data_IF_051041597188
#
_entry.id   IF_051041597188
#
_cell.length_a   1.000
_cell.length_b   1.000
_cell.length_c   1.000
_cell.angle_alpha   90.00
_cell.angle_beta   90.00
_cell.angle_gamma   90.00
#
_symmetry.space_group_name_H-M   'P 1'
#
loop_
_entity.id
_entity.type
_entity.pdbx_description
1 polymer ?
#
# COMPACT_ATOMS: atom_id res chain seq x y z
N UNK A 1 -13.02 10.59 5.67
CA UNK A 1 -13.26 9.60 4.71
C UNK A 1 -12.46 8.62 3.95
N UNK A 2 -11.25 8.57 3.58
CA UNK A 2 -10.44 7.80 3.41
C UNK A 2 -9.74 6.84 4.30
N UNK A 3 -10.04 6.60 5.55
CA UNK A 3 -9.87 5.64 6.57
C UNK A 3 -10.88 4.66 6.70
N UNK A 4 -12.23 5.27 6.39
CA UNK A 4 -13.32 4.72 6.35
C UNK A 4 -13.64 3.62 5.15
N UNK A 5 -13.06 3.97 3.81
CA UNK A 5 -12.98 3.48 2.29
C UNK A 5 -11.92 2.04 3.06
N UNK A 6 -10.97 2.30 3.32
CA UNK A 6 -9.45 1.48 3.77
C UNK A 6 -10.03 0.56 4.19
N UNK A 7 -10.97 0.69 5.65
CA UNK A 7 -11.97 -0.37 6.61
C UNK A 7 -12.77 -1.11 5.33
N UNK A 8 -13.18 -1.05 4.51
CA UNK A 8 -13.75 -1.80 3.56
C UNK A 8 -13.21 -2.43 2.45
N UNK A 9 -11.93 -2.14 2.13
CA UNK A 9 -11.10 -2.73 1.00
C UNK A 9 -10.77 -1.64 -0.10
N UNK A 10 -11.61 -0.68 0.43
CA UNK A 10 -11.07 0.80 -0.69
C UNK A 10 -10.46 1.91 -0.70
N UNK A 11 -9.00 1.79 -1.58
CA UNK A 11 -8.59 3.06 -1.74
C UNK A 11 -8.74 4.04 -2.52
N UNK A 12 -8.63 5.19 -2.11
CA UNK A 12 -9.17 6.80 -2.52
C UNK A 12 -7.78 6.54 -3.46
N UNK A 13 -8.35 7.95 -4.44
CA UNK A 13 -7.37 8.65 -5.13
C UNK A 13 -6.85 9.79 -5.32
N UNK A 14 -6.92 9.95 -3.80
CA UNK A 14 -6.49 11.48 -2.95
C UNK A 14 -6.86 11.09 -1.68
N UNK A 15 -5.66 11.43 -0.66
CA UNK A 15 -6.57 11.58 1.17
C UNK A 15 -7.01 12.67 1.14
N UNK A 16 -7.37 14.05 0.49
CA UNK A 16 -7.21 15.08 0.93
C UNK A 16 -8.95 15.28 0.57
N UNK A 17 -9.11 15.04 -0.85
CA UNK A 17 -10.35 15.23 -1.62
C UNK A 17 -10.68 13.67 -2.33
N UNK A 18 -11.07 12.70 -1.59
CA UNK A 18 -11.36 11.27 -2.51
C UNK A 18 -12.25 11.52 -3.67
N UNK A 19 -12.14 11.64 -4.91
CA UNK A 19 -13.49 11.75 -5.83
C UNK A 19 -13.46 10.64 -6.33
N UNK A 20 -13.00 9.22 -6.08
CA UNK A 20 -12.88 8.23 -6.98
C UNK A 20 -12.10 7.13 -5.82
N UNK A 21 -12.97 5.75 -5.38
CA UNK A 21 -11.85 5.00 -4.73
C UNK A 21 -11.61 3.40 -5.73
N UNK A 22 -10.89 2.89 -5.62
CA UNK A 22 -10.35 1.84 -6.72
C UNK A 22 -10.37 0.68 -5.33
N UNK A 23 -10.41 -0.60 -5.73
CA UNK A 23 -9.97 -1.72 -4.72
C UNK A 23 -8.74 -1.78 -4.94
N UNK A 24 -8.17 -2.28 -3.36
CA UNK A 24 -6.65 -2.66 -2.85
C UNK A 24 -6.59 -3.81 -3.77
N UNK A 25 -7.42 -4.71 -4.20
CA UNK A 25 -6.40 -5.74 -4.91
C UNK A 25 -6.57 -5.44 -6.49
N UNK A 26 -7.24 -4.76 -6.92
CA UNK A 26 -7.12 -4.56 -8.12
C UNK A 26 -5.58 -3.46 -8.05
N UNK A 27 -5.67 -2.68 -7.56
CA UNK A 27 -4.31 -1.62 -7.59
C UNK A 27 -3.05 -2.32 -7.38
N UNK A 28 -3.15 -3.62 -6.39
CA UNK A 28 -2.22 -4.57 -6.22
C UNK A 28 -1.51 -5.46 -7.39
N UNK A 29 -3.16 -6.17 -7.88
CA UNK A 29 -2.76 -6.52 -9.08
C UNK A 29 -2.57 -5.49 -10.55
N UNK A 30 -2.37 -4.44 -10.77
CA UNK A 30 -2.25 -3.53 -11.52
C UNK A 30 -0.83 -2.84 -11.59
N UNK A 31 -0.62 -3.06 -10.09
CA UNK A 31 1.32 -2.86 -9.83
C UNK A 31 2.14 -3.67 -10.35
N UNK A 32 1.53 -5.11 -9.68
CA UNK A 32 2.43 -6.35 -10.58
C UNK A 32 2.22 -6.20 -11.66
N UNK A 33 1.16 -6.12 -12.34
CA UNK A 33 1.68 -6.46 -13.33
C UNK A 33 2.26 -5.31 -14.52
N UNK A 34 2.59 -4.11 -13.70
CA UNK A 34 3.29 -2.81 -14.05
C UNK A 34 5.16 -3.20 -13.81
N UNK A 35 5.48 -4.25 -12.62
CA UNK A 35 6.29 -4.16 -12.48
C UNK A 35 6.86 -5.40 -13.53
N UNK A 36 5.69 -6.05 -14.22
CA UNK A 36 6.41 -7.35 -14.68
C UNK A 36 6.23 -7.02 -16.22
N UNK A 37 5.67 -6.34 -16.95
CA UNK A 37 5.04 -5.47 -18.11
C UNK A 37 5.54 -4.48 -18.07
N UNK A 38 6.04 -3.33 -19.46
CA UNK A 38 6.35 -1.94 -19.25
C UNK A 38 5.18 -1.06 -19.03
N UNK A 39 5.61 -0.29 -18.12
CA UNK A 39 4.24 0.63 -17.63
C UNK A 39 3.66 1.11 -18.46
N UNK A 40 2.43 0.70 -18.95
CA UNK A 40 1.67 1.55 -19.57
C UNK A 40 0.42 1.92 -18.87
N UNK A 41 0.76 3.13 -18.86
CA UNK A 41 -0.80 3.58 -17.64
C UNK A 41 -1.57 3.89 -18.55
N UNK A 42 -1.54 4.25 -19.42
CA UNK A 42 -2.45 4.74 -20.56
C UNK A 42 -2.94 3.84 -21.48
N UNK A 43 -2.49 2.26 -21.44
CA UNK A 43 -3.43 1.01 -21.90
C UNK A 43 -4.09 0.60 -20.76
N UNK A 44 -3.69 1.00 -19.23
CA UNK A 44 -4.33 1.01 -17.74
C UNK A 44 -5.82 1.31 -18.00
N UNK A 45 -5.68 2.94 -18.30
CA UNK A 45 -6.49 3.93 -17.88
C UNK A 45 -7.59 3.33 -18.78
N UNK A 46 -7.18 3.11 -20.56
CA UNK A 46 -8.27 2.93 -21.37
C UNK A 46 -8.87 1.30 -21.03
N UNK A 47 -8.08 0.44 -20.79
CA UNK A 47 -8.84 -0.76 -19.98
C UNK A 47 -10.10 -0.52 -18.72
N UNK A 48 -9.63 0.36 -18.16
CA UNK A 48 -10.76 0.36 -16.64
C UNK A 48 -11.91 1.41 -17.28
N UNK A 49 -11.85 2.51 -18.10
CA UNK A 49 -12.70 3.24 -19.06
C UNK A 49 -13.57 2.20 -19.47
N UNK A 50 -13.36 1.73 -20.06
CA UNK A 50 -13.83 0.49 -21.15
C UNK A 50 -14.62 -0.35 -20.41
N UNK A 51 -13.86 -0.71 -19.45
CA UNK A 51 -14.43 -1.85 -17.98
C UNK A 51 -15.92 -1.39 -17.69
N UNK A 52 -15.87 -0.27 -17.22
CA UNK A 52 -16.70 0.71 -16.75
C UNK A 52 -18.12 1.18 -17.82
N UNK A 53 -17.80 1.60 -18.77
CA UNK A 53 -18.69 1.87 -20.08
C UNK A 53 -19.34 1.00 -20.72
N UNK A 54 -18.59 -0.65 -20.51
CA UNK A 54 -19.05 -1.78 -20.25
C UNK A 54 -20.45 -2.25 -19.12
N UNK A 55 -20.48 -1.66 -18.69
CA UNK A 55 -21.33 -1.81 -17.49
C UNK A 55 -22.53 -0.59 -16.95
N UNK A 56 -22.38 0.19 -18.16
CA UNK A 56 -23.58 2.19 -17.59
C UNK A 56 -22.45 2.85 -17.42
N UNK A 57 -21.61 2.86 -16.31
CA UNK A 57 -20.44 4.03 -16.11
C UNK A 57 -19.70 4.46 -17.08
N UNK A 58 -20.38 5.87 -16.75
CA UNK A 58 -19.54 7.49 -17.83
C UNK A 58 -18.33 7.93 -16.91
N UNK A 59 -17.14 7.72 -16.42
CA UNK A 59 -16.50 8.79 -15.27
C UNK A 59 -15.90 9.58 -16.03
N UNK A 60 -16.92 10.47 -17.15
CA UNK A 60 -16.11 11.61 -17.67
C UNK A 60 -15.10 11.55 -18.74
N UNK A 61 -14.25 12.58 -18.85
CA UNK A 61 -12.85 13.22 -19.16
C UNK A 61 -12.20 12.22 -18.95
N UNK A 62 -11.45 11.47 -19.99
CA UNK A 62 -10.68 10.20 -19.94
C UNK A 62 -9.06 11.05 -19.14
N UNK A 63 -8.79 12.23 -19.40
CA UNK A 63 -8.11 12.66 -18.74
C UNK A 63 -8.06 12.72 -17.12
N UNK A 64 -8.96 13.45 -17.05
CA UNK A 64 -9.30 13.22 -15.26
C UNK A 64 -9.14 11.88 -14.92
N UNK A 65 -9.67 10.90 -15.17
CA UNK A 65 -9.63 9.36 -15.02
C UNK A 65 -8.35 9.13 -14.82
N UNK A 66 -7.73 8.79 -15.50
CA UNK A 66 -6.19 8.59 -15.89
C UNK A 66 -5.36 9.35 -14.91
N UNK A 67 -5.76 11.17 -14.84
CA UNK A 67 -4.91 11.80 -13.56
C UNK A 67 -5.57 10.86 -12.38
N UNK A 68 -7.03 10.88 -11.96
CA UNK A 68 -6.86 9.80 -10.21
C UNK A 68 -6.34 8.63 -10.36
N UNK A 69 -6.53 7.63 -11.26
CA UNK A 69 -5.98 6.76 -11.26
C UNK A 69 -4.34 6.93 -11.04
N UNK A 70 -3.83 7.49 -11.62
CA UNK A 70 -1.92 7.49 -10.87
C UNK A 70 -2.01 7.95 -10.26
N UNK A 71 -2.61 9.46 -9.28
CA UNK A 71 -2.55 9.75 -8.51
C UNK A 71 -2.83 8.54 -6.97
N UNK A 72 -3.72 7.69 -7.39
CA UNK A 72 -4.35 6.53 -6.51
C UNK A 72 -2.97 5.83 -6.69
N UNK A 73 -2.37 5.31 -7.36
CA UNK A 73 -1.27 4.28 -7.78
C UNK A 73 -0.27 5.04 -7.05
N UNK A 74 -0.16 6.63 -7.11
CA UNK A 74 1.29 7.15 -6.35
C UNK A 74 1.27 6.79 -5.02
N UNK A 75 -0.05 6.95 -3.93
CA UNK A 75 -0.25 6.82 -3.07
C UNK A 75 -0.74 5.67 -2.52
N UNK A 76 -0.49 4.69 -3.30
CA UNK A 76 -0.54 3.14 -3.06
C UNK A 76 0.75 2.85 -2.94
N UNK A 77 1.60 3.08 -3.71
CA UNK A 77 2.63 2.70 -3.38
C UNK A 77 3.86 3.64 -2.40
N UNK A 78 3.50 4.44 -1.77
CA UNK A 78 3.79 5.53 -0.76
C UNK A 78 4.00 4.70 0.08
N UNK A 79 2.11 3.92 0.51
CA UNK A 79 1.37 3.63 1.31
C UNK A 79 2.21 1.74 1.86
N UNK A 80 2.79 1.23 0.80
CA UNK A 80 3.27 0.13 0.98
C UNK A 80 4.86 0.13 1.28
N UNK A 81 5.40 1.48 0.96
CA UNK A 81 6.94 1.77 1.19
C UNK A 81 6.95 2.45 2.43
N UNK A 82 5.47 3.21 2.83
CA UNK A 82 5.71 3.45 4.76
C UNK A 82 5.37 2.05 5.48
N UNK A 83 4.67 1.21 5.12
CA UNK A 83 4.39 -0.57 5.62
C UNK A 83 5.66 -0.62 5.41
N UNK A 84 5.98 -1.30 4.63
CA UNK A 84 7.77 -2.08 4.80
C UNK A 84 8.63 -1.33 5.45
N UNK A 85 8.51 -0.05 5.68
CA UNK A 85 9.29 0.64 6.86
C UNK A 85 8.87 0.87 8.66
N UNK A 86 7.89 0.91 8.37
CA UNK A 86 7.51 0.51 9.96
C UNK A 86 7.66 -0.59 9.84
N UNK A 87 6.91 -2.05 9.51
CA UNK A 87 7.24 -3.71 9.73
C UNK A 87 8.98 -3.17 9.92
N UNK A 88 9.76 -2.96 9.41
CA UNK A 88 11.11 -3.00 9.68
C UNK A 88 11.75 -2.38 10.84
N UNK A 89 11.37 -1.16 11.41
CA UNK A 89 10.99 -0.60 12.81
C UNK A 89 10.73 -0.77 13.77
N UNK A 90 9.40 -1.78 13.43
CA UNK A 90 8.97 -2.70 14.60
C UNK A 90 10.22 -4.37 15.21
N UNK A 91 10.64 -4.36 13.72
CA UNK A 91 11.69 -5.71 14.03
C UNK A 91 12.56 -5.29 14.80
N UNK A 92 13.40 -4.10 14.31
CA UNK A 92 13.88 -3.63 15.12
C UNK A 92 14.20 -3.30 16.22
N UNK A 93 13.34 -2.64 16.56
CA UNK A 93 12.64 -2.05 18.05
C UNK A 93 12.58 -3.71 19.33
N UNK A 94 12.06 -4.43 18.06
CA UNK A 94 12.00 -6.09 19.27
C UNK A 94 13.27 -6.32 19.66
N UNK A 95 14.12 -6.60 18.62
CA UNK A 95 15.79 -6.81 18.41
C UNK A 95 16.82 -6.22 19.66
N UNK A 96 16.58 -4.85 19.63
CA UNK A 96 16.68 -3.97 20.84
C UNK A 96 16.43 -4.48 22.34
N UNK A 97 14.97 -5.05 22.50
CA UNK A 97 14.67 -5.32 24.25
C UNK A 97 14.98 -6.74 24.43
N UNK A 98 15.67 -7.64 23.11
CA UNK A 98 16.23 -8.78 23.66
C UNK A 98 17.41 -8.54 24.02
N UNK A 99 18.79 -7.93 23.95
CA UNK A 99 20.03 -7.55 24.00
C UNK A 99 20.38 -7.01 25.21
N UNK A 100 19.13 -6.46 26.48
CA UNK A 100 19.82 -5.97 27.88
C UNK A 100 19.33 -7.02 29.17
N UNK A 101 18.68 -8.29 28.63
CA UNK A 101 18.86 -9.26 30.00
C UNK A 101 19.52 -10.49 29.46
N UNK A 102 21.03 -10.21 29.95
CA UNK A 102 21.94 -10.99 30.42
C UNK A 102 22.39 -10.33 31.90
N UNK A 103 22.30 -11.22 32.91
CA UNK A 103 22.51 -11.02 34.31
C UNK A 103 23.81 -11.78 34.40
N UNK A 104 25.16 -10.91 34.93
CA UNK A 104 26.33 -11.64 34.73
C UNK A 104 26.39 -13.14 36.06
N UNK A 105 27.20 -13.65 35.39
CA UNK A 105 28.06 -15.18 36.03
C UNK A 105 28.83 -14.52 36.81
N UNK A 106 28.35 -14.96 38.00
CA UNK A 106 28.95 -14.81 39.29
C UNK A 106 29.24 -16.22 39.95
N UNK A 107 30.12 -16.61 39.80
CA UNK A 107 30.56 -18.00 40.35
C UNK A 107 31.20 -17.72 41.79
N UNK A 108 30.48 -18.81 42.53
CA UNK A 108 30.96 -18.98 44.12
C UNK A 108 30.50 -20.41 44.70
N UNK A 109 31.32 -21.24 44.14
CA UNK A 109 31.79 -22.12 45.29
C UNK A 109 31.31 -22.63 46.64
N UNK A 110 30.93 -23.43 47.10
CA UNK A 110 31.35 -24.02 47.93
C UNK A 110 30.50 -25.62 48.30
N UNK A 111 31.31 -26.61 48.55
CA UNK A 111 31.22 -28.31 49.20
C UNK A 111 30.38 -28.03 50.32
N UNK A 112 29.87 -28.89 50.76
CA UNK A 112 30.85 -30.08 51.57
C UNK A 112 30.19 -31.42 50.50
#
# INVERSE_FOLDING_TARGET
AAVTLMKHGMFPCSPIQPSLAFDINLLELILLTMLNLAPNMTGWSLALEMFWLRRGYVLGLREALRKRFANALQWFNLLEDMVAKHAEDELCNLSATTSTEEPPLTASAAAP
#
